data_IF_895564410220
#
_entry.id   IF_895564410220
#
_cell.length_a   1.000
_cell.length_b   1.000
_cell.length_c   1.000
_cell.angle_alpha   90.00
_cell.angle_beta   90.00
_cell.angle_gamma   90.00
#
_symmetry.space_group_name_H-M   'P 1'
#
loop_
_entity.id
_entity.type
_entity.pdbx_description
1 polymer ?
#
# COMPACT_ATOMS: atom_id res chain seq x y z
N UNK A 1 4.25 -6.64 -20.24
CA UNK A 1 3.31 -6.06 -19.33
C UNK A 1 4.12 -4.59 -18.59
N UNK A 2 3.19 -3.76 -19.14
CA UNK A 2 4.40 -2.19 -19.01
C UNK A 2 4.07 -1.66 -17.77
N UNK A 3 5.26 -1.65 -17.09
CA UNK A 3 5.73 -1.50 -15.35
C UNK A 3 5.48 0.05 -15.11
N UNK A 4 5.51 1.07 -15.74
CA UNK A 4 4.91 2.85 -14.90
C UNK A 4 3.95 3.34 -15.44
N UNK A 5 5.02 4.30 -16.66
CA UNK A 5 4.56 5.25 -17.26
C UNK A 5 4.45 4.37 -18.61
N UNK A 6 3.41 4.70 -19.36
CA UNK A 6 2.59 4.18 -20.69
C UNK A 6 1.63 5.48 -21.47
N UNK A 7 2.56 5.65 -22.43
CA UNK A 7 1.78 6.30 -23.01
C UNK A 7 1.75 6.58 -24.87
N UNK A 8 0.71 6.81 -25.21
CA UNK A 8 0.66 6.79 -26.59
C UNK A 8 0.64 8.16 -27.21
N UNK A 9 2.06 8.19 -28.22
CA UNK A 9 2.38 9.01 -28.99
C UNK A 9 2.51 9.05 -30.23
N UNK A 10 1.36 9.97 -30.90
CA UNK A 10 1.03 10.10 -32.26
C UNK A 10 2.30 10.93 -33.07
N UNK A 11 1.84 11.16 -34.55
CA UNK A 11 2.74 11.26 -35.37
C UNK A 11 2.85 12.75 -35.38
N UNK A 12 1.79 13.68 -35.14
CA UNK A 12 1.82 15.06 -34.78
C UNK A 12 2.31 15.63 -33.18
N UNK A 13 2.88 14.80 -32.37
CA UNK A 13 3.63 14.55 -31.11
C UNK A 13 2.71 14.84 -30.01
N UNK A 14 1.50 14.57 -30.34
CA UNK A 14 0.20 14.20 -29.39
C UNK A 14 0.40 13.42 -28.27
N UNK A 15 0.43 13.30 -27.08
CA UNK A 15 0.81 12.31 -26.06
C UNK A 15 -0.26 12.25 -25.56
N UNK A 16 -0.57 11.08 -25.27
CA UNK A 16 -1.62 10.07 -24.24
C UNK A 16 -1.47 9.54 -23.18
N UNK A 17 -1.75 9.60 -22.17
CA UNK A 17 -1.69 8.73 -20.66
C UNK A 17 -2.93 9.21 -19.83
N UNK A 18 -2.79 8.57 -18.52
CA UNK A 18 -3.75 8.60 -17.93
C UNK A 18 -3.08 7.93 -16.69
N UNK A 19 -2.51 8.87 -15.19
CA UNK A 19 -2.57 8.30 -14.12
C UNK A 19 -3.24 7.03 -13.82
N UNK A 20 -2.08 6.32 -13.53
CA UNK A 20 -3.06 5.02 -12.67
C UNK A 20 -3.64 3.74 -13.78
N UNK A 21 -2.95 4.39 -15.08
CA UNK A 21 -3.11 3.31 -16.48
C UNK A 21 -1.97 3.04 -17.03
N UNK A 22 -1.36 1.78 -17.01
CA UNK A 22 -0.35 1.73 -17.88
C UNK A 22 -0.36 0.80 -18.63
N UNK A 23 -1.65 -0.24 -19.07
CA UNK A 23 -1.79 -0.78 -20.46
C UNK A 23 -2.03 0.39 -21.25
N UNK A 24 -1.16 0.11 -22.48
CA UNK A 24 -1.29 0.53 -23.78
C UNK A 24 -2.79 0.53 -24.58
N UNK A 25 -3.04 -0.38 -24.53
CA UNK A 25 -4.57 -0.80 -24.56
C UNK A 25 -5.78 -0.09 -23.77
N UNK A 26 -5.98 -0.20 -22.91
CA UNK A 26 -6.59 0.80 -21.90
C UNK A 26 -6.40 2.37 -22.35
N UNK A 27 -5.26 2.79 -22.39
CA UNK A 27 -5.47 4.41 -22.86
C UNK A 27 -5.33 4.23 -24.06
N UNK A 28 -5.24 3.19 -25.26
CA UNK A 28 -5.89 3.63 -26.42
C UNK A 28 -7.69 3.66 -26.27
N UNK A 29 -7.99 2.79 -25.91
CA UNK A 29 -9.86 2.87 -25.32
C UNK A 29 -9.85 3.62 -24.80
N UNK A 30 -9.37 4.51 -23.57
CA UNK A 30 -9.45 5.75 -23.00
C UNK A 30 -9.81 6.08 -23.89
N UNK A 31 -8.93 6.95 -24.58
CA UNK A 31 -8.52 7.66 -25.69
C UNK A 31 -9.33 7.80 -26.94
N UNK A 32 -9.94 6.44 -26.92
CA UNK A 32 -10.88 6.38 -28.40
C UNK A 32 -9.77 6.16 -29.17
N UNK A 33 -8.72 6.38 -29.43
CA UNK A 33 -7.64 5.70 -30.54
C UNK A 33 -8.08 4.47 -31.33
N UNK A 34 -8.23 4.65 -32.45
CA UNK A 34 -8.41 3.30 -33.08
C UNK A 34 -7.24 2.62 -33.60
N UNK A 35 -6.81 1.20 -32.87
CA UNK A 35 -6.02 0.75 -33.29
C UNK A 35 -5.87 0.31 -34.50
N UNK A 36 -5.28 0.54 -35.36
CA UNK A 36 -4.62 0.48 -36.87
C UNK A 36 -3.59 -0.11 -37.82
N UNK A 37 -2.75 -0.15 -36.32
CA UNK A 37 -1.55 -0.36 -37.39
C UNK A 37 -1.00 -1.02 -38.04
N UNK A 38 -0.37 -0.75 -38.85
CA UNK A 38 0.22 -1.74 -39.71
C UNK A 38 1.37 -2.59 -39.01
N UNK A 39 1.52 -3.32 -38.28
CA UNK A 39 2.69 -3.66 -37.63
C UNK A 39 3.93 -3.80 -38.46
N UNK A 40 3.91 -4.44 -39.92
CA UNK A 40 4.64 -4.39 -40.97
C UNK A 40 5.19 -3.20 -41.74
N UNK A 41 4.67 -2.19 -41.48
CA UNK A 41 5.32 -1.36 -42.14
C UNK A 41 5.31 0.34 -41.66
N UNK A 42 6.65 0.52 -41.11
CA UNK A 42 6.86 1.86 -39.91
C UNK A 42 6.50 3.15 -40.66
N UNK A 43 6.20 3.39 -41.59
CA UNK A 43 5.46 4.58 -42.55
C UNK A 43 4.28 4.60 -42.31
N UNK A 44 3.50 3.62 -41.76
CA UNK A 44 2.09 3.76 -41.74
C UNK A 44 1.57 3.67 -40.51
N UNK A 45 2.16 3.36 -39.86
CA UNK A 45 2.19 3.64 -37.94
C UNK A 45 1.80 4.93 -37.76
N UNK A 46 0.65 5.04 -36.71
CA UNK A 46 -0.36 6.21 -36.58
C UNK A 46 0.10 7.12 -35.18
N UNK A 47 0.77 5.91 -34.41
CA UNK A 47 1.24 6.32 -33.02
C UNK A 47 2.03 5.20 -32.43
N UNK A 48 2.96 5.39 -31.75
CA UNK A 48 3.52 5.01 -30.99
C UNK A 48 3.40 4.61 -29.50
N UNK A 49 3.55 3.31 -28.98
CA UNK A 49 3.31 2.78 -27.64
C UNK A 49 4.77 3.36 -27.15
N UNK A 50 4.72 4.08 -26.21
CA UNK A 50 5.88 3.90 -25.63
C UNK A 50 5.73 3.79 -24.13
N UNK A 51 6.93 3.28 -23.66
CA UNK A 51 6.87 3.15 -22.34
C UNK A 51 8.55 3.69 -21.64
N UNK A 52 8.60 4.19 -20.48
CA UNK A 52 9.51 4.80 -19.56
C UNK A 52 9.74 4.59 -18.56
N UNK A 53 10.66 3.72 -18.32
CA UNK A 53 10.86 2.79 -16.28
C UNK A 53 12.06 3.85 -15.89
N UNK A 54 11.91 3.42 -14.55
CA UNK A 54 12.71 4.38 -13.59
C UNK A 54 14.36 3.10 -14.05
N UNK A 55 15.39 3.54 -13.90
CA UNK A 55 16.90 2.19 -13.85
C UNK A 55 17.13 1.95 -12.41
N UNK A 56 17.27 2.75 -11.90
CA UNK A 56 17.00 2.61 -9.84
C UNK A 56 15.91 2.32 -9.09
N UNK A 57 14.76 2.13 -10.11
CA UNK A 57 13.50 1.57 -8.98
C UNK A 57 12.52 3.16 -9.23
N UNK A 58 11.17 2.41 -8.42
CA UNK A 58 10.10 3.35 -8.37
C UNK A 58 10.31 4.02 -7.20
N UNK A 59 11.14 3.85 -6.25
CA UNK A 59 11.50 4.14 -4.97
C UNK A 59 12.24 6.06 -5.36
N UNK A 60 13.14 6.22 -6.17
CA UNK A 60 14.06 6.91 -6.32
C UNK A 60 13.67 7.66 -8.02
N UNK A 61 13.08 7.92 -8.08
CA UNK A 61 12.26 9.03 -9.08
C UNK A 61 13.24 10.27 -9.39
N UNK A 62 14.49 10.90 -9.07
CA UNK A 62 15.64 11.47 -8.99
C UNK A 62 16.60 10.83 -10.09
N UNK A 63 16.66 9.45 -10.24
CA UNK A 63 17.63 8.76 -11.21
C UNK A 63 17.21 8.60 -12.32
N UNK A 64 17.91 8.03 -13.24
CA UNK A 64 17.38 7.71 -14.52
C UNK A 64 16.01 7.18 -15.30
N UNK A 65 15.77 7.84 -16.33
CA UNK A 65 14.41 6.91 -16.67
C UNK A 65 14.94 6.36 -17.80
N UNK A 66 14.79 5.45 -18.39
CA UNK A 66 14.83 5.16 -19.77
C UNK A 66 13.39 4.84 -20.54
N UNK A 67 13.20 5.75 -22.09
CA UNK A 67 12.26 5.37 -22.86
C UNK A 67 12.55 4.16 -23.54
N UNK A 68 11.87 3.66 -24.04
CA UNK A 68 11.33 2.15 -25.29
C UNK A 68 10.34 2.44 -25.60
N UNK A 69 10.51 2.35 -26.79
CA UNK A 69 9.18 2.47 -27.93
C UNK A 69 9.03 0.91 -28.14
N UNK A 70 7.79 0.68 -27.12
CA UNK A 70 7.50 -1.01 -27.13
C UNK A 70 6.07 -1.36 -28.58
N UNK A 71 7.21 -1.16 -29.67
CA UNK A 71 6.64 -1.37 -31.06
C UNK A 71 7.86 -2.46 -31.56
N UNK A 72 6.88 -3.30 -32.39
CA UNK A 72 7.97 -4.10 -32.98
C UNK A 72 8.58 -3.53 -34.27
N UNK A 73 7.94 -2.47 -34.79
CA UNK A 73 8.95 -1.62 -35.83
C UNK A 73 8.81 -0.32 -34.42
N UNK A 74 9.87 0.45 -35.03
CA UNK A 74 10.02 2.12 -34.57
C UNK A 74 9.56 2.92 -35.68
N UNK A 75 8.46 3.42 -35.44
CA UNK A 75 8.02 4.62 -36.41
C UNK A 75 9.11 5.08 -37.07
N UNK A 76 8.80 5.57 -38.80
CA UNK A 76 9.57 6.43 -39.45
C UNK A 76 9.51 7.57 -39.10
N UNK A 77 8.59 8.24 -38.91
CA UNK A 77 8.24 9.60 -38.26
C UNK A 77 8.75 9.81 -36.93
N UNK A 78 9.11 8.97 -36.13
CA UNK A 78 9.77 9.50 -34.57
C UNK A 78 11.03 10.15 -34.34
N UNK A 79 11.07 11.30 -33.82
CA UNK A 79 12.14 11.41 -34.19
C UNK A 79 11.86 12.45 -32.30
N UNK A 80 13.64 13.13 -31.94
CA UNK A 80 13.87 13.73 -30.73
C UNK A 80 13.06 14.13 -30.17
N UNK A 81 11.84 14.83 -30.81
CA UNK A 81 11.14 16.08 -30.49
C UNK A 81 9.78 15.08 -29.72
N UNK A 82 9.60 13.63 -30.51
CA UNK A 82 8.70 13.02 -29.60
C UNK A 82 8.84 12.61 -28.46
N UNK A 83 10.28 12.37 -28.42
CA UNK A 83 11.22 11.79 -27.01
C UNK A 83 10.86 12.87 -26.11
N UNK A 84 11.64 14.13 -26.51
CA UNK A 84 10.99 15.37 -25.05
C UNK A 84 9.24 15.45 -25.00
N UNK A 85 8.55 15.38 -26.07
CA UNK A 85 7.10 15.33 -25.50
C UNK A 85 6.98 14.21 -24.39
N UNK A 86 7.18 13.08 -24.78
CA UNK A 86 7.04 11.57 -23.77
C UNK A 86 7.53 12.33 -22.43
N UNK A 87 9.09 12.55 -22.34
CA UNK A 87 9.60 12.95 -21.07
C UNK A 87 8.73 14.30 -20.26
N UNK A 88 8.43 15.51 -21.39
CA UNK A 88 7.64 16.57 -20.47
C UNK A 88 6.46 15.37 -19.82
N UNK A 89 5.56 14.48 -20.36
CA UNK A 89 4.26 13.71 -20.32
C UNK A 89 4.70 12.95 -18.67
N UNK A 90 5.79 12.43 -18.74
CA UNK A 90 6.59 11.56 -17.28
C UNK A 90 6.42 12.62 -16.20
N UNK A 91 7.24 13.85 -16.77
CA UNK A 91 7.63 15.01 -15.60
C UNK A 91 5.62 15.09 -14.65
N UNK A 92 4.88 15.40 -15.16
CA UNK A 92 3.57 15.88 -15.19
C UNK A 92 3.26 14.41 -14.43
N UNK A 93 3.37 13.28 -15.01
CA UNK A 93 2.97 12.19 -14.23
C UNK A 93 3.74 11.78 -13.09
N UNK A 94 5.19 12.38 -12.64
CA UNK A 94 5.72 12.02 -11.52
C UNK A 94 5.63 12.68 -10.32
N UNK A 95 4.79 13.88 -10.70
CA UNK A 95 4.42 15.12 -9.98
C UNK A 95 3.52 14.58 -9.11
N UNK A 96 2.31 13.95 -10.38
CA UNK A 96 1.08 13.53 -9.40
C UNK A 96 1.03 12.52 -8.61
N UNK A 97 2.11 11.33 -9.06
CA UNK A 97 2.41 9.00 -8.38
C UNK A 97 3.17 10.11 -7.68
N UNK A 98 4.33 10.90 -7.33
CA UNK A 98 4.94 11.52 -5.83
C UNK A 98 4.16 12.28 -5.19
N UNK A 99 3.22 12.64 -5.42
CA UNK A 99 2.57 13.87 -4.33
C UNK A 99 1.70 12.84 -3.58
N UNK A 100 1.34 11.80 -3.94
CA UNK A 100 0.87 11.19 -3.07
C UNK A 100 1.52 10.12 -1.51
N UNK A 101 2.70 10.16 -1.86
CA UNK A 101 3.48 9.14 -0.95
C UNK A 101 4.46 9.91 -0.35
N UNK A 102 4.92 9.81 1.29
CA UNK A 102 6.00 10.03 1.52
C UNK A 102 7.07 9.25 1.40
N UNK A 103 8.06 9.46 0.25
CA UNK A 103 9.44 8.97 -0.43
C UNK A 103 10.71 8.69 0.43
N UNK A 104 10.18 9.67 1.35
CA UNK A 104 11.95 10.07 3.09
C UNK A 104 11.75 8.54 3.53
N UNK A 105 10.26 8.72 3.85
CA UNK A 105 9.99 7.55 4.92
C UNK A 105 9.95 5.99 4.89
N UNK A 106 9.22 6.00 3.38
CA UNK A 106 9.31 4.68 2.49
C UNK A 106 10.22 4.16 2.33
N UNK A 107 11.62 4.95 1.99
CA UNK A 107 12.86 4.95 2.01
C UNK A 107 13.60 4.09 3.10
N UNK A 108 13.16 4.68 4.11
CA UNK A 108 13.65 4.60 5.79
C UNK A 108 12.57 4.28 6.41
N UNK A 109 11.99 3.34 6.79
CA UNK A 109 10.68 2.84 7.18
C UNK A 109 10.86 2.84 8.84
N UNK A 110 10.12 3.58 9.84
CA UNK A 110 10.72 4.07 11.00
C UNK A 110 10.36 2.56 11.84
N UNK A 111 11.13 2.22 12.69
CA UNK A 111 10.90 1.22 13.56
C UNK A 111 10.64 2.21 14.47
N UNK A 112 9.43 1.44 15.75
CA UNK A 112 8.87 1.75 16.28
C UNK A 112 9.94 1.48 17.69
N UNK A 113 10.24 0.04 17.58
CA UNK A 113 10.97 -0.27 18.87
C UNK A 113 12.55 0.47 19.04
N UNK A 114 13.32 1.29 17.93
CA UNK A 114 14.61 1.76 17.97
C UNK A 114 14.70 3.08 18.93
N UNK A 115 13.31 3.35 18.72
CA UNK A 115 12.95 4.92 18.72
C UNK A 115 13.29 5.00 20.71
N UNK A 116 14.02 6.73 21.00
CA UNK A 116 14.43 6.25 22.61
C UNK A 116 12.66 6.44 23.03
N UNK A 117 12.62 5.69 24.03
CA UNK A 117 11.87 5.13 25.79
C UNK A 117 11.12 6.87 25.69
N UNK A 118 9.84 6.71 26.01
CA UNK A 118 9.12 8.16 26.07
C UNK A 118 7.79 7.57 27.35
N UNK A 119 7.78 8.73 28.11
CA UNK A 119 6.79 8.26 28.81
C UNK A 119 5.24 8.38 28.45
N UNK A 120 4.42 7.44 28.67
CA UNK A 120 3.01 7.90 27.69
C UNK A 120 2.84 9.06 28.48
N UNK A 121 1.78 9.38 27.48
CA UNK A 121 0.83 10.61 27.60
C UNK A 121 -0.73 10.57 27.30
N UNK A 122 -1.32 11.63 28.12
CA UNK A 122 -2.57 11.38 27.73
C UNK A 122 -3.41 11.43 26.79
N UNK A 123 -2.18 12.06 25.26
CA UNK A 123 -2.59 12.01 23.78
C UNK A 123 -2.47 10.39 23.29
N UNK A 124 -0.98 9.66 23.98
CA UNK A 124 -0.66 8.39 23.44
C UNK A 124 -1.66 7.27 23.90
N UNK A 125 -2.43 7.71 25.08
CA UNK A 125 -3.54 6.78 25.74
C UNK A 125 -4.93 7.09 24.78
N UNK A 126 -5.35 8.44 24.35
CA UNK A 126 -6.19 8.29 23.44
C UNK A 126 -6.21 8.22 21.92
N UNK A 127 -5.19 8.19 21.80
CA UNK A 127 -4.58 7.71 19.99
C UNK A 127 -4.86 6.00 20.07
N UNK A 128 -4.47 4.99 21.59
CA UNK A 128 -4.86 3.54 22.04
C UNK A 128 -6.76 3.63 21.52
N UNK A 129 -7.12 4.44 22.06
CA UNK A 129 -8.94 4.42 22.01
C UNK A 129 -9.30 4.61 21.00
N UNK A 130 -8.81 5.79 20.19
CA UNK A 130 -9.39 5.79 18.23
C UNK A 130 -8.43 4.30 17.95
N UNK A 131 -7.88 3.82 17.89
CA UNK A 131 -7.30 2.96 17.04
C UNK A 131 -7.79 1.11 17.83
N UNK A 132 -8.29 1.39 19.27
CA UNK A 132 -8.86 0.01 19.82
C UNK A 132 -10.40 0.70 19.09
N UNK A 133 -11.18 1.55 19.03
CA UNK A 133 -12.29 1.72 18.35
C UNK A 133 -12.72 1.55 16.72
N UNK A 134 -11.47 1.24 16.25
CA UNK A 134 -11.07 1.29 14.43
C UNK A 134 -11.10 -0.41 14.54
N UNK A 135 -10.83 -0.96 15.29
CA UNK A 135 -10.00 -2.55 15.30
C UNK A 135 -11.31 -3.63 15.70
N UNK A 136 -12.15 -2.43 16.95
CA UNK A 136 -13.72 -3.23 17.09
C UNK A 136 -14.48 -3.48 15.63
N UNK A 137 -14.19 -2.96 15.12
CA UNK A 137 -15.11 -2.69 13.44
C UNK A 137 -14.35 -3.92 12.91
N UNK A 138 -13.43 -3.82 12.00
CA UNK A 138 -12.45 -4.72 11.49
C UNK A 138 -12.57 -6.56 11.87
N UNK A 139 -12.31 -6.21 13.36
CA UNK A 139 -12.22 -7.66 14.66
C UNK A 139 -13.29 -8.10 14.43
N UNK A 140 -14.91 -7.22 14.61
CA UNK A 140 -15.89 -8.62 14.71
C UNK A 140 -16.14 -8.69 13.50
N UNK A 141 -16.01 -8.33 12.33
CA UNK A 141 -15.88 -9.29 10.98
C UNK A 141 -14.81 -10.11 10.86
N UNK A 142 -13.53 -10.49 10.97
CA UNK A 142 -12.83 -11.13 10.85
C UNK A 142 -12.96 -12.15 11.77
N UNK A 143 -13.34 -12.18 13.16
CA UNK A 143 -14.00 -13.12 14.25
C UNK A 143 -15.20 -13.62 14.01
N UNK A 144 -16.32 -12.94 13.12
CA UNK A 144 -17.32 -13.75 13.25
C UNK A 144 -17.14 -14.54 11.97
N UNK A 145 -16.22 -14.39 10.74
CA UNK A 145 -15.90 -15.38 9.70
C UNK A 145 -15.43 -16.45 10.02
N UNK A 146 -14.15 -16.54 11.40
CA UNK A 146 -13.42 -17.47 11.93
C UNK A 146 -13.80 -17.77 12.75
N UNK A 147 -15.52 -17.54 13.58
CA UNK A 147 -16.00 -18.25 14.94
C UNK A 147 -16.62 -18.87 13.97
N UNK A 148 -17.44 -18.76 13.08
CA UNK A 148 -18.70 -19.55 12.35
C UNK A 148 -17.89 -20.74 11.56
N UNK A 149 -16.12 -20.59 11.10
CA UNK A 149 -15.24 -21.79 10.54
C UNK A 149 -15.21 -22.93 11.78
N UNK A 150 -14.95 -22.16 12.96
CA UNK A 150 -14.09 -23.11 14.17
C UNK A 150 -15.21 -23.88 14.63
N UNK A 151 -16.79 -23.08 14.98
CA UNK A 151 -17.89 -23.76 15.81
C UNK A 151 -18.30 -24.94 15.11
N UNK A 152 -18.34 -25.70 14.15
CA UNK A 152 -18.49 -26.70 13.21
C UNK A 152 -17.05 -28.09 13.86
N UNK A 153 -16.32 -27.71 14.17
CA UNK A 153 -15.75 -28.74 14.05
C UNK A 153 -14.81 -29.09 15.97
N UNK A 154 -15.19 -29.57 16.51
CA UNK A 154 -15.08 -30.22 17.94
C UNK A 154 -15.90 -30.90 18.32
N UNK A 155 -15.76 -32.48 18.33
CA UNK A 155 -16.26 -33.49 19.00
C UNK A 155 -15.20 -34.28 19.31
N UNK A 156 -15.31 -34.90 20.94
CA UNK A 156 -15.01 -35.44 21.64
C UNK A 156 -13.25 -35.79 22.01
N UNK A 157 -13.33 -35.42 23.47
CA UNK A 157 -12.37 -36.52 24.48
C UNK A 157 -10.85 -35.81 25.07
N UNK A 158 -10.63 -36.15 26.15
CA UNK A 158 -10.02 -34.87 27.63
C UNK A 158 -8.76 -35.03 27.47
N UNK A 159 -7.77 -35.76 27.34
CA UNK A 159 -6.64 -36.06 27.54
C UNK A 159 -5.22 -35.39 26.35
N UNK A 160 -5.08 -35.78 25.98
CA UNK A 160 -4.48 -35.00 24.34
C UNK A 160 -4.86 -33.72 24.24
N UNK A 161 -6.70 -33.93 23.91
CA UNK A 161 -7.44 -32.27 23.74
C UNK A 161 -6.90 -31.06 24.26
N UNK A 162 -6.11 -31.19 25.88
CA UNK A 162 -5.80 -30.04 26.88
C UNK A 162 -4.82 -29.68 25.92
N UNK A 163 -3.60 -30.32 25.72
CA UNK A 163 -2.61 -29.91 25.47
C UNK A 163 -2.81 -29.24 24.13
N UNK A 164 -3.35 -30.23 23.04
CA UNK A 164 -3.54 -29.81 21.89
C UNK A 164 -4.24 -28.61 21.38
N UNK A 165 -5.42 -28.36 22.55
CA UNK A 165 -6.46 -27.97 22.54
C UNK A 165 -5.95 -26.29 23.24
N UNK A 166 -4.98 -26.01 24.31
CA UNK A 166 -4.67 -25.20 24.82
C UNK A 166 -3.56 -24.69 23.84
N UNK A 167 -2.88 -25.32 23.15
CA UNK A 167 -1.40 -25.42 22.08
C UNK A 167 -2.63 -24.43 20.76
N UNK A 168 -3.47 -25.23 20.17
CA UNK A 168 -4.27 -24.97 19.09
C UNK A 168 -5.34 -23.69 19.57
N UNK A 169 -5.68 -23.60 20.72
CA UNK A 169 -6.57 -22.67 21.30
C UNK A 169 -6.23 -21.36 21.46
N UNK A 170 -5.01 -21.69 22.99
CA UNK A 170 -4.32 -20.56 23.45
C UNK A 170 -2.78 -20.07 22.47
N UNK A 171 -2.12 -21.05 21.87
CA UNK A 171 -1.15 -20.92 20.70
C UNK A 171 -1.76 -20.17 19.95
N UNK A 172 -3.07 -20.42 18.95
CA UNK A 172 -3.66 -19.91 18.03
C UNK A 172 -4.09 -18.87 18.56
N UNK A 173 -5.09 -18.93 19.25
CA UNK A 173 -5.68 -17.15 19.70
C UNK A 173 -4.65 -15.99 20.08
N UNK A 174 -3.42 -16.03 20.75
CA UNK A 174 -2.36 -15.50 21.36
C UNK A 174 -1.61 -14.97 19.99
N UNK A 175 -1.37 -16.01 18.89
CA UNK A 175 -0.87 -15.66 17.62
C UNK A 175 -1.67 -14.99 16.94
N UNK A 176 -2.95 -15.25 16.42
CA UNK A 176 -3.78 -14.66 16.09
C UNK A 176 -4.20 -13.66 16.55
N UNK A 177 -4.09 -13.05 17.53
CA UNK A 177 -4.83 -11.84 18.20
C UNK A 177 -3.30 -10.69 17.89
N UNK A 178 -2.39 -11.44 19.13
CA UNK A 178 -0.99 -10.77 18.85
C UNK A 178 -0.47 -10.39 17.05
N UNK A 179 -0.45 -11.13 16.91
CA UNK A 179 -0.17 -11.59 15.51
C UNK A 179 -1.25 -10.14 14.14
N UNK A 180 -2.24 -10.52 14.56
CA UNK A 180 -3.24 -9.69 13.87
C UNK A 180 -2.89 -8.02 14.00
N UNK A 181 -3.35 -7.63 15.70
CA UNK A 181 -2.98 -6.44 16.28
C UNK A 181 -1.54 -5.98 15.96
N UNK A 182 -0.33 -6.71 15.77
CA UNK A 182 1.08 -5.85 15.46
C UNK A 182 0.90 -5.91 13.64
N UNK A 183 0.60 -7.27 12.91
CA UNK A 183 0.53 -6.74 11.58
C UNK A 183 -0.87 -5.88 11.13
N UNK A 184 -2.03 -5.49 12.04
CA UNK A 184 -2.48 -4.03 11.72
C UNK A 184 -1.79 -2.92 12.17
N UNK A 185 -1.06 -3.08 12.87
CA UNK A 185 -0.52 -1.62 13.19
C UNK A 185 0.82 -0.96 12.21
N UNK A 186 1.90 -2.23 11.71
CA UNK A 186 2.73 -2.10 10.80
C UNK A 186 1.40 -1.99 9.41
N UNK A 187 0.27 -2.43 9.07
CA UNK A 187 -0.55 -1.96 8.18
C UNK A 187 -0.65 -1.06 8.23
N UNK A 188 -1.25 -0.30 9.39
CA UNK A 188 -1.61 0.99 9.58
C UNK A 188 -0.41 2.15 9.73
N UNK A 189 0.99 1.31 9.79
CA UNK A 189 2.00 2.64 9.69
C UNK A 189 2.05 2.52 8.00
N UNK A 190 2.22 1.65 7.29
CA UNK A 190 2.45 1.50 6.12
C UNK A 190 1.16 2.40 5.29
N UNK A 191 0.06 1.99 5.09
CA UNK A 191 -0.84 2.69 4.91
C UNK A 191 -0.79 4.41 4.92
N UNK A 192 0.31 4.62 6.56
CA UNK A 192 0.21 6.25 6.27
C UNK A 192 1.36 6.77 5.79
N UNK A 193 2.11 5.78 4.47
CA UNK A 193 2.96 6.71 4.14
C UNK A 193 2.36 7.21 2.82
N UNK A 194 0.83 6.86 2.68
CA UNK A 194 -0.01 7.64 1.57
C UNK A 194 -0.99 8.40 1.86
N UNK A 195 -0.79 9.23 1.08
CA UNK A 195 -2.02 10.52 0.74
C UNK A 195 -3.18 9.99 0.08
N UNK A 196 -3.99 8.97 0.32
CA UNK A 196 -5.16 8.98 -0.63
C UNK A 196 -6.66 9.79 -0.50
N UNK A 197 -7.01 9.79 -0.76
CA UNK A 197 -8.03 10.17 -1.04
C UNK A 197 -9.34 9.62 -0.09
N UNK A 198 -9.13 8.27 -0.97
CA UNK A 198 -10.27 7.21 -0.37
C UNK A 198 -9.93 5.80 -0.11
N UNK A 199 -9.62 5.60 1.10
CA UNK A 199 -9.27 3.96 1.87
C UNK A 199 -11.09 2.94 1.37
N UNK A 200 -10.83 1.76 0.55
CA UNK A 200 -11.78 1.47 -0.22
C UNK A 200 -12.73 0.51 0.93
N UNK A 201 -12.28 -0.04 1.48
CA UNK A 201 -12.26 -1.03 2.66
C UNK A 201 -12.60 -0.22 4.54
N UNK A 202 -13.07 1.09 4.21
CA UNK A 202 -13.22 1.23 5.78
C UNK A 202 -14.05 2.82 5.35
N UNK A 203 -14.67 2.90 6.23
CA UNK A 203 -15.39 4.12 6.39
C UNK A 203 -15.10 5.15 6.80
N UNK A 204 -14.53 6.37 6.46
CA UNK A 204 -13.92 7.56 6.64
C UNK A 204 -14.20 8.49 6.32
N UNK A 205 -13.95 10.07 6.57
CA UNK A 205 -13.79 11.14 5.35
C UNK A 205 -12.92 11.41 4.64
N UNK A 206 -13.53 11.89 3.59
CA UNK A 206 -12.38 12.13 2.02
C UNK A 206 -10.97 12.63 2.48
N UNK A 207 -10.29 12.35 2.30
CA UNK A 207 -8.58 12.54 2.62
C UNK A 207 -8.12 12.76 4.18
N UNK A 208 -8.72 12.22 5.07
CA UNK A 208 -8.48 11.65 6.55
C UNK A 208 -7.90 10.14 6.38
N UNK A 209 -6.99 10.01 6.68
CA UNK A 209 -6.41 8.53 7.03
C UNK A 209 -7.07 7.85 8.32
N UNK A 210 -8.00 6.93 8.32
CA UNK A 210 -8.91 5.79 9.18
C UNK A 210 -8.14 5.71 10.30
N UNK A 211 -6.54 5.62 9.96
CA UNK A 211 -5.49 4.67 11.05
C UNK A 211 -4.83 5.96 11.79
N UNK A 212 -4.75 6.67 11.30
CA UNK A 212 -3.96 8.61 12.29
C UNK A 212 -3.41 8.00 13.43
N UNK A 213 -4.10 7.57 13.94
CA UNK A 213 -4.21 7.53 15.57
C UNK A 213 -2.97 6.07 15.30
N UNK A 214 -3.29 5.01 15.32
CA UNK A 214 -1.91 3.98 15.01
C UNK A 214 -0.41 4.60 14.38
N UNK A 215 -0.80 5.39 13.45
CA UNK A 215 0.62 6.37 13.02
C UNK A 215 1.39 7.23 14.30
N UNK A 216 0.26 7.47 15.00
CA UNK A 216 0.92 8.55 15.61
C UNK A 216 1.58 7.67 16.46
N UNK A 217 0.93 6.84 17.35
CA UNK A 217 1.98 5.98 18.48
C UNK A 217 3.06 5.57 17.75
N UNK A 218 2.97 4.67 16.35
CA UNK A 218 3.93 3.94 15.76
C UNK A 218 5.23 5.16 15.69
N UNK A 219 4.73 6.57 15.30
CA UNK A 219 6.29 7.07 15.09
C UNK A 219 6.61 7.66 16.79
N UNK A 220 5.96 7.78 17.57
CA UNK A 220 6.58 8.10 19.43
C UNK A 220 7.18 6.48 19.37
N UNK A 221 7.07 5.82 19.10
CA UNK A 221 8.22 4.66 19.44
C UNK A 221 6.92 3.57 20.28
N UNK A 222 5.55 3.52 20.11
CA UNK A 222 4.72 2.41 20.48
C UNK A 222 4.04 1.67 19.69
N UNK A 223 4.22 0.42 19.97
CA UNK A 223 3.19 -0.84 18.99
C UNK A 223 2.20 -1.36 19.82
N UNK A 224 1.29 -0.91 19.58
CA UNK A 224 -0.22 -1.21 20.41
C UNK A 224 -0.43 -3.21 19.81
N UNK A 225 -0.61 -4.00 20.91
CA UNK A 225 -0.95 -5.21 20.67
C UNK A 225 -1.87 -5.26 21.89
N UNK A 226 -3.14 -6.78 21.20
CA UNK A 226 -4.55 -6.97 21.86
C UNK A 226 -4.29 -8.34 22.09
N UNK A 227 -4.51 -8.90 23.45
CA UNK A 227 -4.71 -10.79 23.66
C UNK A 227 -6.15 -10.98 23.79
N UNK A 228 -6.89 -10.13 23.37
CA UNK A 228 -8.51 -10.80 23.57
C UNK A 228 -9.53 -9.62 24.40
N UNK A 229 -8.68 -9.31 25.65
CA UNK A 229 -9.29 -8.43 26.34
C UNK A 229 -9.03 -7.37 26.87
N UNK A 230 -7.23 -6.72 26.64
CA UNK A 230 -6.60 -5.67 26.95
C UNK A 230 -5.58 -5.59 25.87
N UNK A 231 -5.79 -4.28 25.84
CA UNK A 231 -4.87 -3.16 25.03
C UNK A 231 -3.49 -3.11 25.60
N UNK A 232 -2.36 -3.15 25.08
CA UNK A 232 -0.88 -3.39 25.73
C UNK A 232 -0.14 -2.04 24.64
N UNK A 233 -0.02 -1.25 25.51
CA UNK A 233 1.51 -0.19 24.36
C UNK A 233 2.38 -0.83 24.27
N UNK A 234 3.41 -1.21 23.56
CA UNK A 234 5.04 -1.68 23.69
C UNK A 234 6.11 -0.78 23.14
N UNK A 235 6.97 -0.65 23.91
CA UNK A 235 8.27 0.28 23.25
C UNK A 235 9.79 -0.19 23.76
N UNK A 236 10.42 0.33 23.01
CA UNK A 236 11.98 0.39 23.33
C UNK A 236 12.33 -1.35 22.40
N UNK A 237 13.71 -1.79 22.55
CA UNK A 237 14.21 -2.86 21.96
C UNK A 237 13.85 -4.36 22.49
N UNK A 238 13.52 -4.70 23.80
CA UNK A 238 12.69 -5.40 24.54
C UNK A 238 11.10 -5.61 24.37
N UNK A 239 10.61 -4.39 23.47
CA UNK A 239 9.03 -4.28 23.12
C UNK A 239 8.52 -4.24 24.91
N UNK A 240 9.07 -3.43 25.33
CA UNK A 240 8.33 -3.53 26.85
C UNK A 240 6.74 -2.85 26.67
N UNK A 241 5.97 -4.08 28.23
CA UNK A 241 4.60 -3.29 28.29
C UNK A 241 4.71 -1.94 29.31
N UNK A 242 3.87 -0.52 28.67
CA UNK A 242 4.06 0.60 29.59
C UNK A 242 2.95 1.29 29.91
N UNK A 243 1.80 0.78 29.07
CA UNK A 243 0.37 0.31 29.54
C UNK A 243 -0.05 -0.35 28.71
N UNK A 244 -1.32 -0.86 29.81
CA UNK A 244 -2.29 -1.40 29.81
C UNK A 244 -3.81 -1.01 29.85
N UNK A 245 -4.76 -0.93 28.64
CA UNK A 245 -6.27 -0.45 28.66
C UNK A 245 -6.99 -1.90 28.64
N UNK A 246 -7.72 -2.35 29.48
CA UNK A 246 -8.89 -3.19 29.61
C UNK A 246 -10.36 -2.53 28.65
N UNK A 247 -10.63 -3.81 28.04
CA UNK A 247 -12.05 -3.12 27.12
C UNK A 247 -12.97 -3.94 27.15
#
# INVERSE_FOLDING_TARGET
>A
MCQAFSCIVTKQGKVYYKVGIDSHDLILDKFKIRDMDDEINKERLKFARVEITPDDGYLYPEGNWTLKIDERIKPGWWSKSHEVKSYKALEKWMTKVYSIMNLEEARNPINPLLLPMLEVTPTDIENLHKWASVGDSVWNSVRNSVRNSVRNSVGDSVWNSVWDSVWASVGASVWNSVWASVGASVGAYTGGLFSIREWKYTKHKPNEYPFQSCVDLWKRGFVPSFDGKTWKLHTGKDAKVVYELEV
#
